data_IF_010258002297
#
_entry.id   IF_010258002297
#
_cell.length_a   1.000
_cell.length_b   1.000
_cell.length_c   1.000
_cell.angle_alpha   90.00
_cell.angle_beta   90.00
_cell.angle_gamma   90.00
#
_symmetry.space_group_name_H-M   'P 1'
#
loop_
_entity.id
_entity.type
_entity.pdbx_description
1 polymer ?
#
# COMPACT_ATOMS: atom_id res chain seq x y z
N UNK A 1 -7.57 4.72 -2.56
CA UNK A 1 -8.88 4.00 -3.03
C UNK A 1 -8.96 5.17 -4.07
N UNK A 2 -9.48 4.10 -4.88
CA UNK A 2 -10.27 5.08 -6.37
C UNK A 2 -11.34 4.59 -6.28
N UNK A 3 -12.11 5.67 -6.75
CA UNK A 3 -13.28 5.44 -7.03
C UNK A 3 -13.60 4.97 -8.81
N UNK A 4 -14.57 4.26 -9.40
CA UNK A 4 -14.72 4.30 -10.87
C UNK A 4 -14.99 5.66 -11.16
N UNK A 5 -13.86 6.09 -11.83
CA UNK A 5 -14.08 7.33 -12.92
C UNK A 5 -12.80 8.51 -12.41
N UNK A 6 -12.46 8.48 -11.12
CA UNK A 6 -10.98 9.15 -10.83
C UNK A 6 -9.64 8.72 -10.96
N UNK A 7 -9.20 9.60 -11.37
CA UNK A 7 -7.09 9.12 -10.82
C UNK A 7 -7.08 8.85 -9.81
N UNK A 8 -6.31 8.02 -9.07
CA UNK A 8 -5.51 8.09 -8.25
C UNK A 8 -5.08 9.68 -7.46
N UNK A 9 -4.23 10.50 -8.55
CA UNK A 9 -3.82 11.42 -7.96
C UNK A 9 -5.09 12.91 -7.28
N UNK A 10 -6.24 12.78 -8.38
CA UNK A 10 -7.40 13.65 -7.72
C UNK A 10 -7.85 13.36 -6.56
N UNK A 11 -7.80 11.63 -6.80
CA UNK A 11 -8.83 11.69 -4.86
C UNK A 11 -7.45 11.40 -3.61
N UNK A 12 -6.32 11.41 -4.08
CA UNK A 12 -5.50 11.80 -2.98
C UNK A 12 -5.30 13.49 -2.72
N UNK A 13 -5.46 14.47 -3.95
CA UNK A 13 -5.10 15.49 -3.68
C UNK A 13 -6.80 15.96 -2.95
N UNK A 14 -7.75 15.24 -3.25
CA UNK A 14 -9.27 15.59 -2.41
C UNK A 14 -9.31 15.48 -1.51
N UNK A 15 -8.62 14.07 -0.98
CA UNK A 15 -8.79 13.79 0.57
C UNK A 15 -7.64 14.30 1.49
N UNK A 16 -6.40 15.05 0.80
CA UNK A 16 -4.94 15.78 1.78
C UNK A 16 -6.22 17.46 1.89
N UNK A 17 -7.19 17.60 1.19
CA UNK A 17 -8.11 19.08 1.65
C UNK A 17 -7.75 20.20 0.89
N UNK A 18 -8.16 21.37 1.17
CA UNK A 18 -8.33 22.35 0.59
C UNK A 18 -6.18 22.52 1.00
N UNK A 19 -6.26 23.10 2.13
CA UNK A 19 -4.78 23.86 2.04
C UNK A 19 -3.53 22.83 1.14
N UNK A 20 -3.75 21.45 1.28
CA UNK A 20 -2.67 20.62 0.72
C UNK A 20 -2.86 20.95 -1.25
N UNK A 21 -3.93 21.05 -1.15
CA UNK A 21 -3.94 21.25 -2.89
C UNK A 21 -3.80 22.95 -3.09
N UNK A 22 -4.46 23.54 -2.33
CA UNK A 22 -3.85 25.28 -3.01
C UNK A 22 -1.91 24.87 -2.90
N UNK A 23 -1.48 24.52 -1.81
CA UNK A 23 -0.18 24.64 -1.82
C UNK A 23 0.62 23.80 -3.29
N UNK A 24 0.04 22.58 -3.39
CA UNK A 24 0.38 21.93 -4.52
C UNK A 24 -0.05 22.27 -5.71
N UNK A 25 -0.95 23.39 -6.07
CA UNK A 25 -1.36 24.10 -7.33
C UNK A 25 -0.87 25.13 -7.36
N UNK A 26 -1.00 26.07 -6.42
CA UNK A 26 -0.79 27.19 -6.23
C UNK A 26 0.79 27.71 -6.51
N UNK A 27 1.55 26.77 -5.57
CA UNK A 27 2.93 26.89 -5.03
C UNK A 27 3.22 27.44 -3.96
N UNK A 28 1.68 28.19 -3.45
CA UNK A 28 2.24 28.65 -2.39
C UNK A 28 2.25 26.88 -1.00
N UNK A 29 3.13 27.25 0.37
CA UNK A 29 3.50 26.12 0.52
C UNK A 29 3.31 26.26 2.56
N UNK A 30 2.45 25.61 3.47
CA UNK A 30 2.80 25.68 4.52
C UNK A 30 4.47 25.35 5.01
N UNK A 31 4.91 26.20 6.46
CA UNK A 31 6.05 26.31 6.39
C UNK A 31 6.25 24.65 7.25
N UNK A 32 5.15 24.20 7.98
CA UNK A 32 5.90 23.09 8.18
C UNK A 32 4.57 22.27 8.49
N UNK A 33 4.23 21.06 8.89
CA UNK A 33 3.28 20.34 9.19
C UNK A 33 3.06 20.28 10.71
N UNK A 34 1.99 21.22 10.92
CA UNK A 34 2.01 21.41 12.40
C UNK A 34 1.49 20.64 13.18
N UNK A 35 1.07 19.19 12.86
CA UNK A 35 0.32 18.04 13.26
C UNK A 35 1.45 17.14 13.73
N UNK A 36 2.45 17.35 13.26
CA UNK A 36 3.77 16.46 13.00
C UNK A 36 4.84 17.09 13.84
N UNK A 37 5.31 16.36 14.89
CA UNK A 37 6.66 17.27 15.62
C UNK A 37 7.72 15.74 16.38
N UNK A 38 8.52 16.39 16.02
CA UNK A 38 9.80 15.77 16.25
C UNK A 38 9.74 15.92 18.14
N UNK A 39 9.85 14.90 19.04
CA UNK A 39 9.66 15.52 20.35
C UNK A 39 11.18 14.92 21.04
N UNK A 40 12.23 13.94 20.13
CA UNK A 40 13.43 13.67 20.50
C UNK A 40 14.43 12.82 19.29
N UNK A 41 15.28 12.13 19.68
CA UNK A 41 16.11 11.26 18.94
C UNK A 41 15.18 10.14 18.16
N UNK A 42 14.43 9.66 19.12
CA UNK A 42 13.77 8.17 18.86
C UNK A 42 12.26 8.85 19.19
N UNK A 43 11.31 10.10 19.17
CA UNK A 43 10.12 9.81 19.19
C UNK A 43 9.90 10.93 18.32
N UNK A 44 8.45 10.97 18.00
CA UNK A 44 7.72 12.38 17.52
C UNK A 44 5.99 12.44 18.48
N UNK A 45 5.64 13.60 18.05
CA UNK A 45 3.94 13.72 18.15
C UNK A 45 3.40 13.48 17.53
N UNK A 46 2.17 12.74 16.82
CA UNK A 46 1.06 13.27 15.84
C UNK A 46 -0.19 13.61 16.69
N UNK A 47 -0.99 15.54 16.57
CA UNK A 47 -1.49 15.71 17.15
C UNK A 47 -2.94 15.68 15.74
N UNK A 48 -3.83 15.61 16.06
CA UNK A 48 -4.88 15.14 15.32
C UNK A 48 -5.66 16.61 15.57
N UNK A 49 -6.65 17.26 14.20
CA UNK A 49 -7.55 18.04 14.90
C UNK A 49 -9.23 17.74 15.55
N UNK A 50 -9.21 16.43 14.94
CA UNK A 50 -10.98 15.53 16.03
C UNK A 50 -10.04 13.85 16.31
N UNK A 51 -11.02 13.70 17.32
CA UNK A 51 -10.67 12.27 18.06
C UNK A 51 -11.08 11.81 16.53
N UNK A 52 -10.21 10.70 16.31
CA UNK A 52 -10.73 9.49 15.10
C UNK A 52 -10.04 7.94 15.90
N UNK A 53 -10.74 7.10 16.13
CA UNK A 53 -10.57 5.89 16.80
C UNK A 53 -9.86 5.14 15.99
N UNK A 54 -9.89 5.16 14.37
CA UNK A 54 -9.24 4.20 13.32
C UNK A 54 -7.55 5.06 13.09
N UNK A 55 -7.02 6.11 13.86
CA UNK A 55 -5.91 7.01 13.68
C UNK A 55 -4.66 6.30 13.19
N UNK A 56 -4.67 4.82 14.19
CA UNK A 56 -3.70 4.63 14.13
C UNK A 56 -3.42 3.49 13.00
N UNK A 57 -4.22 3.04 11.82
CA UNK A 57 -4.21 2.28 10.79
C UNK A 57 -3.65 3.59 9.43
N UNK A 58 -3.59 5.12 9.88
CA UNK A 58 -3.19 5.78 9.14
C UNK A 58 -2.19 5.94 9.11
N UNK A 59 -1.61 5.83 10.18
CA UNK A 59 -0.09 5.96 10.94
C UNK A 59 1.16 4.64 10.13
N UNK A 60 0.38 4.00 10.04
CA UNK A 60 0.95 2.69 8.62
C UNK A 60 2.30 3.60 7.50
N UNK A 61 2.68 4.24 7.86
CA UNK A 61 3.53 5.10 6.90
C UNK A 61 5.04 4.01 6.74
N UNK A 62 5.71 3.89 5.48
CA UNK A 62 6.93 3.33 5.39
C UNK A 62 7.63 4.11 5.97
N UNK A 63 9.16 3.58 6.67
CA UNK A 63 10.07 4.76 6.87
C UNK A 63 11.06 4.70 5.69
N UNK A 64 11.28 5.95 5.36
CA UNK A 64 12.60 6.46 4.05
C UNK A 64 13.39 6.84 4.91
N UNK A 65 14.94 6.08 5.17
CA UNK A 65 15.85 6.52 5.89
C UNK A 65 16.56 7.88 4.73
N UNK A 66 17.02 8.82 5.39
CA UNK A 66 17.04 9.84 5.14
C UNK A 66 18.70 10.09 4.41
N UNK A 67 19.36 9.01 4.98
CA UNK A 67 20.72 9.20 3.99
C UNK A 67 20.96 7.84 3.16
N UNK A 68 19.48 7.64 2.48
CA UNK A 68 19.20 6.76 0.85
C UNK A 68 18.66 8.00 -0.05
N UNK A 69 17.36 8.16 0.62
CA UNK A 69 16.38 9.35 -0.45
C UNK A 69 16.86 10.58 0.11
N UNK A 70 17.74 11.10 0.58
CA UNK A 70 18.49 12.48 0.86
C UNK A 70 19.59 12.54 1.24
N UNK A 71 19.92 13.60 1.19
CA UNK A 71 21.11 14.54 1.48
C UNK A 71 21.22 14.87 3.33
N UNK A 72 22.32 13.76 3.78
CA UNK A 72 22.55 14.84 5.29
C UNK A 72 22.50 16.31 5.47
N UNK A 73 23.71 16.45 4.96
CA UNK A 73 24.20 18.08 4.91
C UNK A 73 22.70 19.04 4.65
N UNK A 74 22.05 18.82 3.92
CA UNK A 74 20.35 18.90 3.74
C UNK A 74 19.39 18.83 4.78
N UNK A 75 19.66 17.94 5.92
CA UNK A 75 18.68 17.84 6.78
C UNK A 75 19.13 19.06 7.62
N UNK A 76 17.80 19.90 7.87
CA UNK A 76 17.77 20.77 9.06
C UNK A 76 15.84 20.39 9.41
N UNK A 77 16.06 19.82 10.57
CA UNK A 77 14.57 20.33 11.34
C UNK A 77 13.70 21.22 11.41
N UNK A 78 14.70 21.91 12.44
CA UNK A 78 14.37 23.56 12.59
C UNK A 78 13.92 24.71 11.44
N UNK A 79 14.96 24.68 10.31
CA UNK A 79 14.35 25.50 9.28
C UNK A 79 13.24 24.11 7.92
N UNK A 80 12.90 23.11 8.54
CA UNK A 80 12.07 22.21 7.30
C UNK A 80 12.91 22.09 6.38
N UNK A 81 14.07 21.31 6.51
CA UNK A 81 14.48 21.39 5.62
C UNK A 81 14.34 19.65 5.64
N UNK A 82 14.73 18.53 5.06
CA UNK A 82 14.18 17.42 5.03
C UNK A 82 15.03 16.22 4.16
N UNK A 83 16.26 16.64 3.81
CA UNK A 83 17.45 16.18 3.02
C UNK A 83 17.03 16.21 1.68
N UNK A 84 16.60 17.09 0.83
CA UNK A 84 16.71 17.87 -0.35
C UNK A 84 15.72 19.35 -0.72
N UNK A 85 16.48 19.85 -1.69
CA UNK A 85 15.36 21.11 -2.01
C UNK A 85 14.31 21.32 -2.12
N UNK A 86 13.17 22.07 -1.32
CA UNK A 86 12.02 22.39 -1.55
C UNK A 86 11.21 21.71 -3.13
N UNK A 87 10.60 21.53 -3.14
CA UNK A 87 9.57 21.27 -4.52
C UNK A 87 10.10 20.16 -5.26
N UNK A 88 11.80 19.56 -4.97
CA UNK A 88 12.79 19.23 -5.88
C UNK A 88 12.94 17.37 -5.01
N UNK A 89 11.62 16.56 -5.81
CA UNK A 89 11.92 15.15 -5.13
C UNK A 89 12.51 14.54 -5.74
N UNK A 90 13.45 14.83 -7.04
CA UNK A 90 13.93 13.93 -8.40
C UNK A 90 14.86 13.02 -7.66
N UNK A 91 15.83 13.10 -6.42
CA UNK A 91 16.32 12.38 -5.56
C UNK A 91 15.50 10.98 -4.91
N UNK A 92 14.30 11.27 -4.68
CA UNK A 92 13.59 10.42 -4.06
C UNK A 92 13.04 9.60 -5.20
N UNK A 93 12.29 10.52 -6.21
CA UNK A 93 12.06 9.26 -7.42
C UNK A 93 12.82 8.63 -7.90
N UNK A 94 14.51 9.04 -8.01
CA UNK A 94 15.39 8.32 -8.47
C UNK A 94 15.19 6.84 -7.56
N UNK A 95 14.75 6.39 -6.26
CA UNK A 95 15.35 5.74 -5.82
C UNK A 95 13.94 4.47 -5.44
N UNK A 96 12.63 5.04 -5.95
CA UNK A 96 11.51 4.07 -5.93
C UNK A 96 12.07 2.66 -6.71
N UNK A 97 12.75 2.82 -7.80
CA UNK A 97 12.92 1.45 -8.52
C UNK A 97 13.81 0.72 -7.64
N UNK A 98 14.30 0.73 -6.59
CA UNK A 98 15.29 0.56 -5.62
C UNK A 98 15.11 1.12 -4.33
N UNK A 99 13.92 0.64 -3.67
CA UNK A 99 13.59 0.56 -2.30
C UNK A 99 14.51 0.42 -1.27
N UNK A 100 14.75 1.16 -0.12
CA UNK A 100 14.96 0.97 0.98
C UNK A 100 14.52 1.28 2.38
N UNK A 101 14.08 0.75 3.12
CA UNK A 101 13.53 0.55 4.57
C UNK A 101 14.09 -0.26 5.49
N UNK A 102 13.10 -0.04 7.03
CA UNK A 102 13.76 -0.74 8.21
C UNK A 102 13.31 -2.20 8.30
N UNK A 103 12.27 -2.78 7.33
CA UNK A 103 11.93 -4.07 7.57
C UNK A 103 12.65 -5.13 7.62
N UNK A 104 11.58 -6.31 7.37
CA UNK A 104 12.15 -7.91 7.86
C UNK A 104 13.59 -8.42 6.49
N UNK A 105 12.61 -7.45 5.55
CA UNK A 105 13.31 -7.78 4.58
C UNK A 105 13.97 -6.79 3.47
N UNK A 106 15.12 -6.94 3.00
CA UNK A 106 15.68 -5.96 1.88
C UNK A 106 15.48 -6.21 0.47
N UNK A 107 15.02 -5.48 -0.37
CA UNK A 107 14.70 -5.78 -1.98
C UNK A 107 16.47 -5.68 -2.25
N UNK A 108 16.50 -6.77 -3.23
CA UNK A 108 17.64 -7.25 -4.04
C UNK A 108 17.13 -6.52 -5.37
N UNK A 109 16.74 -7.22 -6.18
CA UNK A 109 16.61 -6.51 -7.71
C UNK A 109 14.80 -6.72 -8.03
N UNK A 110 14.28 -6.52 -9.39
CA UNK A 110 13.41 -6.62 -9.65
C UNK A 110 13.36 -7.09 -11.43
N UNK A 111 13.13 -8.24 -11.73
CA UNK A 111 13.24 -8.25 -13.27
C UNK A 111 12.32 -9.35 -13.73
N UNK A 112 11.71 -9.20 -14.82
CA UNK A 112 10.90 -10.20 -15.26
C UNK A 112 9.25 -10.28 -14.42
N UNK A 113 9.30 -8.93 -14.20
CA UNK A 113 7.75 -9.56 -13.43
C UNK A 113 7.97 -9.65 -11.97
N UNK A 114 9.59 -10.32 -11.38
CA UNK A 114 9.62 -10.86 -9.99
C UNK A 114 10.19 -9.99 -9.01
N UNK A 115 9.70 -9.41 -7.75
CA UNK A 115 10.65 -8.87 -6.77
C UNK A 115 11.49 -9.75 -6.33
N UNK A 116 12.93 -9.54 -5.88
CA UNK A 116 13.36 -10.88 -5.13
C UNK A 116 14.23 -9.87 -3.63
N UNK A 117 13.93 -10.49 -2.68
CA UNK A 117 14.20 -9.59 -1.36
C UNK A 117 15.11 -11.17 -0.09
N UNK A 118 15.74 -10.60 0.22
CA UNK A 118 16.49 -11.47 1.05
C UNK A 118 16.51 -10.67 2.24
N UNK A 119 16.70 -11.95 3.86
CA UNK A 119 16.13 -11.44 4.70
C UNK A 119 17.38 -10.04 5.41
N UNK A 120 16.50 -9.64 6.41
CA UNK A 120 17.44 -8.34 6.85
C UNK A 120 17.80 -9.34 8.22
N UNK A 121 19.04 -9.34 8.15
CA UNK A 121 19.66 -9.92 9.44
C UNK A 121 19.57 -8.59 10.95
N UNK A 122 19.76 -7.50 10.57
CA UNK A 122 19.33 -6.46 11.46
C UNK A 122 18.16 -5.77 11.88
N UNK A 123 16.90 -6.79 11.17
CA UNK A 123 15.18 -6.50 11.43
C UNK A 123 15.20 -6.28 13.01
N UNK A 124 14.91 -5.27 13.79
CA UNK A 124 14.96 -4.84 14.89
C UNK A 124 13.93 -6.25 15.97
N UNK A 125 13.17 -7.28 14.90
CA UNK A 125 12.10 -8.13 16.20
C UNK A 125 13.33 -9.18 15.62
N UNK A 126 14.22 -9.00 15.30
CA UNK A 126 15.06 -10.27 14.73
C UNK A 126 15.01 -11.13 13.31
N UNK A 127 16.29 -11.60 12.81
CA UNK A 127 16.84 -12.08 11.24
C UNK A 127 14.94 -13.01 10.78
N UNK A 128 14.17 -12.93 9.99
CA UNK A 128 13.49 -13.81 9.34
C UNK A 128 14.09 -15.24 9.26
N UNK A 129 13.25 -16.45 9.97
CA UNK A 129 14.07 -17.75 9.13
C UNK A 129 14.12 -17.95 7.79
N UNK A 130 12.72 -17.32 6.72
CA UNK A 130 12.65 -17.56 5.28
C UNK A 130 13.75 -16.41 4.99
N UNK A 131 14.59 -17.27 4.22
CA UNK A 131 16.23 -16.27 4.01
C UNK A 131 15.58 -15.53 2.23
N UNK A 132 14.68 -16.41 1.40
CA UNK A 132 14.70 -15.40 0.39
C UNK A 132 13.17 -15.23 0.40
N UNK A 133 12.58 -14.36 -0.02
CA UNK A 133 10.92 -14.46 -0.83
C UNK A 133 10.86 -13.49 -1.81
N UNK A 134 10.35 -14.05 -3.15
CA UNK A 134 10.00 -13.45 -4.07
C UNK A 134 8.73 -13.05 -4.04
N UNK A 135 8.45 -11.79 -4.40
CA UNK A 135 7.08 -11.89 -4.99
C UNK A 135 6.85 -11.53 -6.63
N UNK A 136 5.87 -12.62 -7.14
CA UNK A 136 6.09 -12.94 -8.27
C UNK A 136 4.41 -12.06 -9.16
N UNK A 137 4.67 -10.80 -9.95
CA UNK A 137 3.26 -10.53 -10.64
C UNK A 137 2.14 -11.85 -11.36
N UNK A 138 1.33 -11.81 -11.05
CA UNK A 138 0.45 -12.45 -11.87
C UNK A 138 -0.33 -11.70 -12.28
N UNK A 139 -1.15 -11.88 -13.21
CA UNK A 139 -1.64 -11.12 -14.25
C UNK A 139 -3.81 -11.73 -13.91
N UNK A 140 -3.87 -12.58 -13.50
CA UNK A 140 -5.31 -13.21 -13.26
C UNK A 140 -4.90 -14.27 -11.88
N UNK A 141 -6.27 -13.96 -11.36
CA UNK A 141 -6.77 -15.01 -10.52
C UNK A 141 -6.68 -16.65 -11.17
N UNK A 142 -6.65 -17.17 -11.72
CA UNK A 142 -6.37 -18.20 -12.39
C UNK A 142 -4.72 -18.53 -12.27
N UNK A 143 -4.21 -17.49 -12.88
CA UNK A 143 -2.31 -17.64 -12.83
C UNK A 143 -2.46 -18.27 -11.79
N UNK A 144 -2.81 -17.39 -10.31
CA UNK A 144 -2.46 -17.56 -8.52
C UNK A 144 -2.78 -18.83 -8.97
N UNK A 145 -4.09 -19.20 -9.09
CA UNK A 145 -4.42 -20.43 -8.23
C UNK A 145 -3.80 -21.72 -9.31
N UNK A 146 -3.20 -22.12 -10.70
CA UNK A 146 -2.10 -22.55 -11.03
C UNK A 146 -0.71 -22.39 -10.89
N UNK A 147 -0.26 -21.34 -10.25
CA UNK A 147 0.85 -21.37 -9.68
C UNK A 147 0.89 -22.01 -8.46
N UNK A 148 -0.34 -22.31 -7.33
CA UNK A 148 -0.50 -22.87 -6.17
C UNK A 148 -0.42 -24.44 -6.36
N UNK A 149 -1.52 -24.50 -7.03
CA UNK A 149 -1.54 -25.59 -8.07
C UNK A 149 -0.28 -26.77 -8.60
N UNK A 150 0.40 -26.30 -9.07
CA UNK A 150 1.83 -26.81 -9.60
C UNK A 150 3.00 -26.78 -8.83
N UNK A 151 2.93 -25.79 -7.67
CA UNK A 151 3.88 -25.52 -6.81
C UNK A 151 5.04 -24.87 -7.08
N UNK A 152 4.68 -23.77 -7.77
CA UNK A 152 5.42 -22.80 -8.29
C UNK A 152 5.37 -21.67 -7.51
N UNK A 153 4.28 -21.62 -6.87
CA UNK A 153 3.99 -19.98 -5.75
C UNK A 153 3.42 -21.13 -4.68
N UNK A 154 4.29 -20.61 -3.56
CA UNK A 154 4.19 -21.35 -2.33
C UNK A 154 2.76 -20.27 -1.58
N UNK A 155 2.13 -19.29 -1.76
CA UNK A 155 1.02 -18.21 -0.92
C UNK A 155 1.12 -17.42 -2.29
N UNK A 156 -0.78 -17.25 -2.17
CA UNK A 156 -1.16 -16.09 -2.94
C UNK A 156 -2.49 -16.22 -2.21
N UNK A 157 -3.11 -15.27 -3.02
CA UNK A 157 -4.75 -14.46 -2.62
C UNK A 157 -5.22 -13.86 -3.82
N UNK A 158 -6.01 -15.65 -4.76
CA UNK A 158 -6.68 -15.38 -5.52
C UNK A 158 -8.44 -14.75 -4.88
N UNK A 159 -9.30 -13.99 -5.56
CA UNK A 159 -10.17 -13.65 -5.23
C UNK A 159 -11.61 -15.09 -5.04
N UNK A 160 -11.70 -14.88 -3.87
CA UNK A 160 -12.88 -15.87 -3.09
C UNK A 160 -13.94 -16.17 -3.84
N UNK A 161 -13.80 -16.69 -5.14
CA UNK A 161 -15.43 -16.82 -5.83
C UNK A 161 -15.86 -18.80 -5.91
N UNK A 162 -17.09 -19.12 -5.98
CA UNK A 162 -17.49 -20.33 -5.85
C UNK A 162 -16.74 -21.26 -6.83
N UNK A 163 -15.79 -20.37 -8.09
CA UNK A 163 -15.27 -21.59 -8.86
C UNK A 163 -13.94 -21.97 -8.57
N UNK A 164 -13.17 -20.48 -8.16
CA UNK A 164 -12.35 -20.78 -7.36
C UNK A 164 -12.35 -21.93 -5.94
N UNK A 165 -13.10 -21.91 -5.16
CA UNK A 165 -13.56 -22.75 -4.20
C UNK A 165 -13.47 -24.44 -4.71
N UNK A 166 -14.23 -24.46 -5.56
CA UNK A 166 -14.66 -25.67 -6.34
C UNK A 166 -13.13 -26.02 -7.18
N UNK A 167 -12.43 -25.45 -7.76
CA UNK A 167 -11.18 -25.75 -8.00
C UNK A 167 -9.97 -25.77 -7.25
N UNK A 168 -9.77 -25.88 -6.37
CA UNK A 168 -9.53 -25.78 -4.82
C UNK A 168 -9.41 -27.06 -4.19
N UNK A 169 -10.77 -27.38 -4.11
CA UNK A 169 -11.01 -28.82 -3.22
C UNK A 169 -11.28 -29.89 -4.75
N UNK A 170 -11.13 -29.38 -5.71
CA UNK A 170 -10.60 -30.36 -6.74
C UNK A 170 -9.35 -31.16 -7.01
N UNK A 171 -8.24 -29.80 -6.89
CA UNK A 171 -7.35 -30.10 -6.30
C UNK A 171 -6.70 -31.02 -5.30
N UNK A 172 -7.52 -30.44 -4.08
CA UNK A 172 -7.52 -31.42 -2.49
C UNK A 172 -8.16 -32.68 -2.72
N UNK A 173 -8.77 -33.37 -3.89
CA UNK A 173 -9.11 -34.32 -4.14
C UNK A 173 -10.62 -34.82 -3.91
N UNK A 174 -11.56 -33.45 -3.84
CA UNK A 174 -13.09 -33.27 -3.07
C UNK A 174 -12.56 -33.37 -1.65
N UNK A 175 -11.70 -32.79 -0.91
CA UNK A 175 -11.46 -32.48 0.52
C UNK A 175 -12.04 -30.77 0.78
N UNK A 176 -12.10 -30.13 -0.06
CA UNK A 176 -12.59 -29.15 0.12
C UNK A 176 -11.40 -28.00 0.32
N UNK A 177 -11.75 -26.56 0.93
CA UNK A 177 -10.39 -25.81 0.84
C UNK A 177 -8.88 -25.98 2.18
N UNK A 178 -9.41 -27.16 2.66
CA UNK A 178 -8.18 -27.51 3.41
C UNK A 178 -7.64 -28.79 2.96
N UNK A 179 -7.02 -28.89 2.26
CA UNK A 179 -5.84 -30.44 1.85
C UNK A 179 -4.77 -30.39 2.29
N UNK A 180 -4.33 -31.64 1.76
CA UNK A 180 -2.59 -31.89 1.69
C UNK A 180 -2.10 -31.66 0.30
N UNK A 181 -2.35 -30.39 -0.37
CA UNK A 181 -2.12 -30.06 -1.45
C UNK A 181 -2.38 -28.40 -1.16
N UNK A 182 -3.53 -27.95 -0.69
CA UNK A 182 -3.65 -26.91 -0.69
C UNK A 182 -4.32 -26.05 0.39
N UNK A 183 -4.19 -25.61 1.71
CA UNK A 183 -4.33 -25.01 2.53
C UNK A 183 -5.13 -23.61 2.60
N UNK A 184 -6.82 -23.09 2.76
CA UNK A 184 -7.12 -22.53 2.55
C UNK A 184 -7.17 -21.60 3.63
N UNK A 185 -6.66 -20.50 4.36
CA UNK A 185 -6.87 -19.69 5.60
C UNK A 185 -7.72 -18.91 5.04
N UNK A 186 -8.94 -18.23 5.83
CA UNK A 186 -10.03 -17.64 5.77
C UNK A 186 -10.26 -16.09 6.30
N UNK A 187 -9.43 -15.29 5.90
CA UNK A 187 -9.55 -13.87 6.93
C UNK A 187 -10.64 -13.25 6.79
N UNK A 188 -11.66 -12.93 8.11
CA UNK A 188 -13.16 -12.08 8.46
C UNK A 188 -13.00 -10.82 7.63
N UNK A 189 -13.14 -10.08 7.08
CA UNK A 189 -13.39 -8.96 6.61
C UNK A 189 -14.38 -8.03 7.33
N UNK A 190 -14.11 -6.79 7.42
CA UNK A 190 -15.21 -5.71 8.05
C UNK A 190 -15.75 -5.05 7.10
N UNK A 191 -15.41 -5.52 5.46
CA UNK A 191 -16.58 -4.74 4.42
C UNK A 191 -17.43 -5.27 3.91
N UNK A 192 -18.43 -4.62 2.83
CA UNK A 192 -19.71 -5.19 2.50
C UNK A 192 -19.87 -4.02 1.33
N UNK A 193 -20.41 -4.88 0.74
CA UNK A 193 -21.00 -4.45 -1.24
C UNK A 193 -22.09 -4.14 -0.86
N UNK A 194 -22.58 -2.98 -1.87
CA UNK A 194 -23.95 -2.50 -2.04
C UNK A 194 -24.27 -1.91 -3.34
N UNK A 195 -25.60 -2.38 -3.23
CA UNK A 195 -25.90 -1.95 -4.90
C UNK A 195 -27.12 -0.73 -4.67
N UNK A 196 -26.55 0.38 -4.61
CA UNK A 196 -27.61 1.57 -4.61
C UNK A 196 -28.64 2.11 -5.74
N UNK A 197 -29.71 2.19 -5.81
CA UNK A 197 -30.25 2.28 -5.86
C UNK A 197 -31.36 3.41 -5.77
N UNK A 198 -31.55 4.37 -7.17
CA UNK A 198 -31.91 6.02 -6.83
C UNK A 198 -33.35 5.71 -7.75
N UNK A 199 -34.39 5.91 -6.22
CA UNK A 199 -35.42 6.20 -6.75
C UNK A 199 -36.01 7.70 -7.51
N UNK A 200 -35.25 8.68 -7.14
CA UNK A 200 -35.51 10.29 -7.49
C UNK A 200 -34.93 10.39 -8.88
N UNK A 201 -35.78 10.29 -9.47
CA UNK A 201 -35.35 11.03 -11.03
C UNK A 201 -34.42 11.81 -11.00
N UNK A 202 -33.20 11.11 -11.52
CA UNK A 202 -31.87 12.06 -11.35
C UNK A 202 -31.45 11.97 -13.17
N UNK A 203 -31.39 13.27 -13.59
CA UNK A 203 -30.65 13.67 -14.81
C UNK A 203 -29.58 14.35 -14.97
N UNK A 204 -28.84 13.53 -15.11
CA UNK A 204 -26.38 13.89 -15.30
C UNK A 204 -26.17 13.51 -16.38
N UNK A 205 -26.06 15.08 -17.08
CA UNK A 205 -25.66 14.65 -18.38
C UNK A 205 -25.79 13.27 -19.93
N UNK A 206 -27.21 13.14 -19.96
CA UNK A 206 -27.52 12.13 -21.14
C UNK A 206 -27.63 11.15 -20.55
N UNK A 207 -28.06 11.02 -19.30
CA UNK A 207 -28.21 9.83 -18.45
C UNK A 207 -29.64 9.97 -18.23
N UNK A 208 -30.36 8.99 -18.23
CA UNK A 208 -31.77 8.85 -18.02
C UNK A 208 -32.02 8.66 -16.76
N UNK A 209 -32.79 9.19 -16.01
CA UNK A 209 -32.93 9.19 -14.53
C UNK A 209 -33.87 7.50 -14.49
N UNK A 210 -33.88 6.81 -13.70
CA UNK A 210 -35.22 5.78 -13.42
C UNK A 210 -36.23 6.35 -12.65
N UNK A 211 -37.05 7.02 -13.31
CA UNK A 211 -38.52 6.81 -12.79
C UNK A 211 -38.90 6.00 -12.04
#
# INVERSE_FOLDING_TARGET
TESAGSSRKDLTIAALGNEFRAGVQTGESAANIAGIQKTGDYSMRVTLTEIDAAAIYQFGISIAPLHYYGAKEKYDYDNNKFGFDKGDLTPVRAKTTQPMGAGPYKFIKFEKGVINYEANKNYYLGAPKTKYVNFQECLSDDDKLNGVTTGTIDITDPSMKKTTAESISKTNGNKGLVGDKITTDLVSNLGYGYIGMNSIVMSVDNQPGSE
#
